data_IF_407483995795
#
_entry.id   IF_407483995795
#
_cell.length_a   1.000
_cell.length_b   1.000
_cell.length_c   1.000
_cell.angle_alpha   90.00
_cell.angle_beta   90.00
_cell.angle_gamma   90.00
#
_symmetry.space_group_name_H-M   'P 1'
#
loop_
_entity.id
_entity.type
_entity.pdbx_description
1 polymer ?
#
# COMPACT_ATOMS: atom_id res chain seq x y z
N UNK A 1 -4.62 6.93 -9.84
CA UNK A 1 -2.80 7.64 -9.97
C UNK A 1 -2.14 6.76 -9.38
N UNK A 2 -1.98 5.87 -9.46
CA UNK A 2 -0.74 5.16 -8.35
C UNK A 2 0.10 4.33 -9.66
N UNK A 3 -1.58 3.40 -10.05
CA UNK A 3 -1.18 2.47 -11.47
C UNK A 3 -0.25 3.12 -12.58
N UNK A 4 -0.81 4.43 -13.24
CA UNK A 4 0.22 5.47 -14.06
C UNK A 4 1.34 5.55 -13.93
N UNK A 5 1.74 6.13 -12.46
CA UNK A 5 3.07 6.16 -12.10
C UNK A 5 3.95 5.13 -11.96
N UNK A 6 3.29 4.28 -11.73
CA UNK A 6 4.28 2.90 -11.61
C UNK A 6 4.74 2.68 -12.62
N UNK A 7 3.74 2.23 -13.84
CA UNK A 7 3.79 2.63 -15.30
C UNK A 7 4.85 3.83 -15.86
N UNK A 8 4.79 4.80 -15.42
CA UNK A 8 5.57 5.89 -16.09
C UNK A 8 7.08 5.69 -15.36
N UNK A 9 7.37 5.33 -14.29
CA UNK A 9 8.73 4.95 -13.60
C UNK A 9 9.26 3.25 -13.48
N UNK A 10 8.39 3.01 -14.70
CA UNK A 10 9.20 1.77 -15.45
C UNK A 10 8.95 0.06 -14.75
N UNK A 11 7.88 0.29 -14.61
CA UNK A 11 7.37 -1.14 -13.36
C UNK A 11 5.70 -1.41 -14.29
N UNK A 12 6.10 -1.19 -15.38
CA UNK A 12 4.56 -1.69 -16.10
C UNK A 12 4.11 -2.80 -16.28
N UNK A 13 5.63 -4.10 -16.21
CA UNK A 13 5.38 -5.39 -16.56
C UNK A 13 6.09 -6.05 -15.46
N UNK A 14 5.91 -5.21 -13.95
CA UNK A 14 6.76 -5.87 -12.89
C UNK A 14 6.02 -5.70 -11.68
N UNK A 15 4.71 -5.19 -11.80
CA UNK A 15 3.87 -5.28 -10.76
C UNK A 15 2.83 -6.08 -11.27
N UNK A 16 1.62 -6.60 -10.32
CA UNK A 16 0.80 -7.08 -9.99
C UNK A 16 -0.31 -6.08 -9.13
N UNK A 17 -2.03 -5.66 -9.61
CA UNK A 17 -2.74 -5.11 -9.29
C UNK A 17 -3.86 -5.70 -8.01
N UNK A 18 -4.35 -5.69 -7.42
CA UNK A 18 -5.74 -6.34 -6.73
C UNK A 18 -5.17 -7.62 -6.51
N UNK A 19 -4.33 -7.95 -5.82
CA UNK A 19 -3.45 -9.66 -5.98
C UNK A 19 -3.98 -10.00 -4.56
N UNK A 20 -4.83 -10.99 -4.36
CA UNK A 20 -5.33 -11.64 -3.15
C UNK A 20 -4.52 -13.06 -2.94
N UNK A 21 -3.01 -12.97 -3.94
CA UNK A 21 -1.97 -13.89 -3.35
C UNK A 21 -1.55 -14.59 -1.92
N UNK A 22 -2.46 -13.33 -0.74
CA UNK A 22 -1.68 -13.50 0.81
C UNK A 22 -2.96 -14.04 1.53
N UNK A 23 -3.80 -14.99 0.79
CA UNK A 23 -5.35 -15.46 1.19
C UNK A 23 -6.19 -14.46 0.54
N UNK A 24 -6.38 -13.35 0.48
CA UNK A 24 -7.75 -12.67 0.16
C UNK A 24 -8.65 -12.26 1.30
N UNK A 25 -9.53 -11.42 0.46
CA UNK A 25 -10.31 -11.27 1.48
C UNK A 25 -11.53 -12.10 2.63
N UNK A 26 -11.30 -13.90 1.79
CA UNK A 26 -12.07 -14.82 2.88
C UNK A 26 -11.26 -15.29 3.57
N UNK A 27 -9.80 -15.09 3.61
CA UNK A 27 -9.14 -15.77 4.54
C UNK A 27 -8.92 -14.57 5.85
N UNK A 28 -9.24 -15.38 6.82
CA UNK A 28 -8.88 -14.36 8.18
C UNK A 28 -7.91 -14.15 8.17
N UNK A 29 -7.05 -12.98 8.05
CA UNK A 29 -5.79 -12.20 8.04
C UNK A 29 -5.21 -11.88 6.63
N UNK A 30 -6.22 -12.53 5.52
CA UNK A 30 -5.96 -12.28 4.38
C UNK A 30 -5.20 -10.99 4.12
N UNK A 31 -4.46 -10.45 3.53
CA UNK A 31 -3.48 -9.31 2.88
C UNK A 31 -4.48 -9.35 1.36
N UNK A 32 -5.08 -8.18 1.07
CA UNK A 32 -5.25 -7.82 -0.03
C UNK A 32 -4.32 -6.80 -1.03
N UNK A 33 -3.28 -6.72 -1.86
CA UNK A 33 -2.64 -5.83 -2.05
C UNK A 33 -3.16 -5.02 -3.49
N UNK A 34 -3.44 -3.71 -3.32
CA UNK A 34 -3.17 -2.87 -4.01
C UNK A 34 -2.75 -2.96 -5.64
N UNK A 35 -1.32 -2.95 -5.36
CA UNK A 35 0.15 -3.35 -5.80
C UNK A 35 0.93 -4.26 -5.61
N UNK A 36 1.03 -4.93 -6.18
CA UNK A 36 2.71 -6.18 -5.52
C UNK A 36 4.06 -6.19 -6.23
N UNK A 37 4.77 -5.45 -6.64
CA UNK A 37 6.11 -5.29 -7.19
C UNK A 37 6.58 -6.50 -6.38
N UNK A 38 7.01 -7.72 -7.23
CA UNK A 38 7.50 -8.95 -6.49
C UNK A 38 9.24 -8.79 -6.91
N UNK A 39 9.97 -8.35 -7.41
CA UNK A 39 11.34 -7.68 -7.68
C UNK A 39 11.62 -7.45 -6.24
N UNK A 40 10.73 -6.33 -5.72
CA UNK A 40 10.76 -5.50 -4.53
C UNK A 40 10.75 -6.68 -3.05
N UNK A 41 9.87 -7.36 -3.28
CA UNK A 41 8.77 -7.91 -1.95
C UNK A 41 8.39 -6.70 -1.51
N UNK A 42 7.57 -5.73 -2.29
CA UNK A 42 6.77 -4.28 -1.84
C UNK A 42 5.59 -4.80 -2.07
N UNK A 43 4.51 -4.47 -1.31
CA UNK A 43 3.37 -4.38 -1.47
C UNK A 43 2.89 -2.55 -1.73
N UNK A 44 2.40 -2.12 -2.36
CA UNK A 44 1.41 -0.79 -2.22
C UNK A 44 0.31 -0.68 -2.07
N UNK A 45 -0.24 -0.05 -0.79
CA UNK A 45 -1.32 0.39 -1.08
C UNK A 45 -2.30 1.83 -0.87
N UNK A 46 -2.75 1.47 -1.06
CA UNK A 46 -4.23 3.07 -1.07
C UNK A 46 -4.74 3.19 -0.51
N UNK A 47 -4.79 4.46 0.57
CA UNK A 47 -5.51 4.77 1.85
C UNK A 47 -6.78 5.69 1.46
N UNK A 48 -8.01 5.69 1.37
CA UNK A 48 -8.88 6.98 1.31
C UNK A 48 -9.17 7.39 2.34
N UNK A 49 -9.23 8.49 2.64
CA UNK A 49 -9.38 9.28 3.55
C UNK A 49 -10.66 8.72 4.81
N UNK A 50 -12.51 8.60 4.00
CA UNK A 50 -13.20 8.18 4.59
C UNK A 50 -13.02 6.63 5.81
N UNK A 51 -12.19 5.74 4.54
CA UNK A 51 -12.09 4.18 4.83
C UNK A 51 -10.73 3.91 5.71
N UNK A 52 -10.43 4.19 5.81
CA UNK A 52 -8.64 4.25 6.76
C UNK A 52 -8.50 5.49 8.08
N UNK A 53 -9.39 6.40 7.98
CA UNK A 53 -8.90 7.79 9.19
C UNK A 53 -10.31 7.60 10.01
N UNK A 54 -11.71 7.88 8.76
CA UNK A 54 -13.09 8.04 9.19
C UNK A 54 -13.64 7.37 9.65
N UNK A 55 -13.43 5.90 10.42
CA UNK A 55 -13.99 4.63 10.91
C UNK A 55 -13.32 4.44 12.10
N UNK A 56 -14.00 4.17 13.49
CA UNK A 56 -13.12 4.45 14.99
C UNK A 56 -12.83 2.83 14.64
N UNK A 57 -11.42 2.90 14.93
CA UNK A 57 -10.64 1.80 15.13
C UNK A 57 -10.39 1.15 14.37
N UNK A 58 -10.34 1.83 12.82
CA UNK A 58 -9.62 0.96 11.56
C UNK A 58 -8.35 1.09 11.63
N UNK A 59 -7.76 2.43 11.78
CA UNK A 59 -6.26 2.48 12.37
C UNK A 59 -5.55 1.45 12.69
N UNK A 60 -5.93 1.00 14.13
CA UNK A 60 -5.16 -0.03 15.14
C UNK A 60 -5.60 -1.54 13.80
N UNK A 61 -6.53 -1.43 13.22
CA UNK A 61 -6.52 -2.70 12.62
C UNK A 61 -5.45 -2.42 10.97
N UNK A 62 -5.64 -1.75 10.21
CA UNK A 62 -4.22 -1.49 9.82
C UNK A 62 -3.19 -1.28 10.51
N UNK A 63 -2.74 -1.02 11.51
CA UNK A 63 -1.47 -0.99 12.14
C UNK A 63 -1.13 -2.76 12.34
N UNK A 64 -2.16 -3.20 12.52
CA UNK A 64 -2.31 -4.92 12.88
C UNK A 64 -1.78 -5.56 11.29
N UNK A 65 -2.65 -5.12 10.45
CA UNK A 65 -2.34 -6.00 8.98
C UNK A 65 -0.56 -5.57 8.68
N UNK A 66 -0.27 -3.88 8.74
CA UNK A 66 0.77 -3.98 8.24
C UNK A 66 2.20 -4.29 9.35
N UNK A 67 1.97 -5.21 10.59
CA UNK A 67 2.61 -5.56 11.42
C UNK A 67 2.27 -7.23 10.67
N UNK A 68 1.57 -7.73 9.90
CA UNK A 68 1.16 -9.30 9.64
C UNK A 68 2.32 -9.51 8.42
N UNK A 69 2.07 -8.37 7.58
CA UNK A 69 2.66 -8.50 6.54
C UNK A 69 4.57 -7.94 6.52
N UNK A 70 4.75 -7.30 7.53
CA UNK A 70 5.60 -7.38 7.72
C UNK A 70 6.84 -8.88 8.28
N UNK A 71 5.57 -9.33 8.99
CA UNK A 71 6.09 -10.50 9.74
C UNK A 71 5.94 -11.59 8.90
N UNK A 72 5.44 -11.40 7.03
CA UNK A 72 5.68 -12.25 6.21
C UNK A 72 7.02 -12.44 5.93
N UNK A 73 7.76 -11.57 6.27
CA UNK A 73 8.94 -11.09 5.39
C UNK A 73 8.42 -10.28 3.87
N UNK A 74 7.91 -9.41 3.74
CA UNK A 74 7.35 -8.49 2.92
C UNK A 74 7.60 -7.17 3.39
N UNK A 75 7.50 -5.94 2.55
CA UNK A 75 7.42 -4.88 3.10
C UNK A 75 6.24 -4.21 2.76
N UNK A 76 5.30 -3.13 2.78
CA UNK A 76 4.53 -2.49 2.60
C UNK A 76 4.79 -1.05 3.17
N UNK A 77 4.20 -0.09 2.01
CA UNK A 77 4.36 1.21 2.46
C UNK A 77 2.38 1.73 1.97
N UNK A 78 2.43 2.69 2.38
CA UNK A 78 1.07 2.88 2.18
C UNK A 78 0.93 4.43 1.25
N UNK A 79 -0.15 4.79 0.91
CA UNK A 79 -0.29 6.42 0.16
C UNK A 79 -1.59 6.28 0.05
N UNK A 80 -1.36 7.66 1.21
CA UNK A 80 -2.82 8.09 1.09
C UNK A 80 -3.65 8.74 -0.19
N UNK A 81 -4.72 8.94 -0.44
CA UNK A 81 -5.56 9.21 -2.09
C UNK A 81 -5.44 10.44 -2.31
N UNK A 82 -5.26 10.99 -1.39
CA UNK A 82 -5.12 12.69 -1.39
C UNK A 82 -3.77 12.50 -1.72
N UNK A 83 -2.67 12.00 -1.41
CA UNK A 83 -1.26 12.01 -1.83
C UNK A 83 -1.12 11.74 -3.28
N UNK A 84 -1.51 10.45 -3.23
CA UNK A 84 -1.41 10.58 -4.84
C UNK A 84 -2.61 11.18 -6.28
N UNK A 85 -3.32 11.70 -5.50
CA UNK A 85 -4.33 12.70 -6.45
C UNK A 85 -3.19 13.59 -7.05
N UNK A 86 -2.10 14.72 -5.58
CA UNK A 86 -1.52 15.67 -5.92
C UNK A 86 -0.16 15.48 -6.59
N UNK A 87 0.38 14.13 -6.33
CA UNK A 87 1.44 14.11 -7.12
C UNK A 87 2.05 12.37 -6.49
N UNK A 88 1.52 11.73 -7.80
CA UNK A 88 1.45 10.33 -7.65
C UNK A 88 3.52 9.67 -8.24
N UNK A 89 3.59 10.89 -9.10
CA UNK A 89 5.20 10.34 -9.33
C UNK A 89 6.18 10.17 -8.45
N UNK A 90 6.44 11.24 -7.35
CA UNK A 90 6.75 11.62 -6.15
C UNK A 90 6.23 10.21 -4.77
N UNK A 91 5.20 10.45 -4.93
CA UNK A 91 5.23 9.17 -3.71
C UNK A 91 5.20 8.07 -4.23
N UNK A 92 4.69 7.34 -5.51
CA UNK A 92 5.51 6.17 -5.87
C UNK A 92 7.40 5.77 -6.09
N UNK A 93 7.35 6.90 -6.31
CA UNK A 93 9.27 7.05 -6.14
C UNK A 93 9.56 6.84 -4.90
N UNK A 94 8.75 7.14 -3.84
CA UNK A 94 9.55 7.09 -2.47
C UNK A 94 8.79 5.80 -1.67
N UNK A 95 7.79 5.65 -2.16
CA UNK A 95 7.32 4.18 -2.04
C UNK A 95 8.02 3.09 -2.48
N UNK A 96 8.56 3.09 -3.59
CA UNK A 96 9.78 2.06 -4.31
C UNK A 96 11.19 2.09 -3.52
N UNK A 97 11.23 3.21 -2.84
CA UNK A 97 12.26 3.31 -2.25
C UNK A 97 12.35 2.71 -0.67
N UNK A 98 10.62 2.41 -0.30
CA UNK A 98 10.59 2.13 0.96
C UNK A 98 10.10 2.67 2.05
N UNK A 99 10.12 4.31 1.24
CA UNK A 99 9.33 5.26 2.43
C UNK A 99 8.37 5.29 2.54
N UNK A 100 7.61 5.46 3.49
CA UNK A 100 6.24 5.90 3.65
C UNK A 100 5.73 6.82 4.10
N UNK A 101 5.32 8.18 3.34
CA UNK A 101 4.61 9.28 3.90
C UNK A 101 3.03 9.22 4.45
N UNK A 102 2.66 8.23 4.53
CA UNK A 102 0.98 8.05 5.33
C UNK A 102 0.63 8.72 6.37
N UNK A 103 -0.37 9.32 6.56
CA UNK A 103 -1.20 9.54 7.77
C UNK A 103 -0.82 8.25 8.97
N UNK A 104 -0.91 7.17 7.97
CA UNK A 104 -0.46 6.02 9.33
C UNK A 104 1.58 5.98 9.84
N UNK A 105 2.16 6.45 9.03
CA UNK A 105 3.27 6.23 9.81
C UNK A 105 3.82 8.12 10.56
N UNK A 106 2.83 9.09 9.85
CA UNK A 106 3.22 10.65 10.56
C UNK A 106 2.88 10.54 11.85
N UNK A 107 1.66 9.31 12.29
CA UNK A 107 0.96 9.69 13.37
C UNK A 107 -0.36 10.28 13.58
N UNK A 108 -0.88 10.53 12.76
CA UNK A 108 -2.62 11.21 12.16
C UNK A 108 -2.49 12.50 12.40
#
# INVERSE_FOLDING_TARGET
AVFQALNRLGFRDRFEFQSSKFGGRAVRGGIVADFFVASLGLIINVQGEYWHFGRPGQVAIDLIQRQQILSSGLNVVYIDEDDAMQNADFFVSEAIRGLDHSKLTRGF
#
